data_IF_650698430018
#
_entry.id   IF_650698430018
#
_cell.length_a   1.000
_cell.length_b   1.000
_cell.length_c   1.000
_cell.angle_alpha   90.00
_cell.angle_beta   90.00
_cell.angle_gamma   90.00
#
_symmetry.space_group_name_H-M   'P 1'
#
loop_
_entity.id
_entity.type
_entity.pdbx_description
1 polymer ?
#
# COMPACT_ATOMS: atom_id res chain seq x y z
N UNK A 1 -10.24 -26.76 -19.32
CA UNK A 1 -10.05 -25.93 -18.79
C UNK A 1 -10.42 -26.19 -17.07
N UNK A 2 -11.90 -26.55 -16.75
CA UNK A 2 -12.33 -27.02 -15.80
C UNK A 2 -11.72 -28.27 -15.31
N UNK A 3 -11.55 -29.16 -16.46
CA UNK A 3 -10.90 -30.37 -16.47
C UNK A 3 -9.47 -30.44 -16.12
N UNK A 4 -9.04 -29.50 -16.01
CA UNK A 4 -7.82 -29.56 -15.43
C UNK A 4 -7.29 -28.49 -14.24
N UNK A 5 -8.47 -27.93 -13.85
CA UNK A 5 -8.81 -27.36 -12.41
C UNK A 5 -8.97 -28.82 -11.25
N UNK A 6 -9.80 -29.38 -11.72
CA UNK A 6 -10.13 -29.94 -10.74
C UNK A 6 -9.16 -31.38 -10.34
N UNK A 7 -8.13 -31.48 -11.42
CA UNK A 7 -7.13 -32.63 -11.68
C UNK A 7 -5.90 -32.05 -11.39
N UNK A 8 -5.49 -30.80 -10.69
CA UNK A 8 -3.93 -30.37 -9.91
C UNK A 8 -4.44 -30.18 -8.62
N UNK A 9 -5.11 -30.38 -7.66
CA UNK A 9 -5.27 -30.39 -6.44
C UNK A 9 -5.20 -31.70 -6.09
N UNK A 10 -4.21 -32.09 -6.17
CA UNK A 10 -3.89 -33.71 -5.57
C UNK A 10 -2.28 -33.62 -6.38
N UNK A 11 -1.26 -33.20 -6.74
CA UNK A 11 -0.13 -33.54 -7.76
C UNK A 11 0.58 -34.32 -6.55
N UNK A 12 1.09 -33.92 -5.39
CA UNK A 12 2.22 -34.69 -4.76
C UNK A 12 1.43 -36.42 -3.85
N UNK A 13 0.35 -37.08 -4.90
CA UNK A 13 -0.43 -38.03 -4.22
C UNK A 13 -0.58 -38.55 -5.62
N UNK A 14 -0.59 -37.93 -6.53
CA UNK A 14 -1.34 -38.69 -7.79
C UNK A 14 -0.62 -38.89 -8.68
N UNK A 15 -0.17 -39.88 -9.58
CA UNK A 15 1.16 -39.79 -10.46
C UNK A 15 0.45 -39.38 -12.22
N UNK A 16 -0.79 -39.85 -11.99
CA UNK A 16 -1.11 -38.74 -13.19
C UNK A 16 -1.31 -37.49 -13.27
N UNK A 17 -0.87 -36.48 -12.01
CA UNK A 17 -1.27 -35.17 -12.00
C UNK A 17 0.08 -35.16 -12.29
N UNK A 18 1.38 -35.97 -11.83
CA UNK A 18 2.31 -35.47 -12.71
C UNK A 18 3.01 -35.55 -13.76
N UNK A 19 2.59 -36.27 -14.88
CA UNK A 19 2.37 -36.42 -15.99
C UNK A 19 1.43 -35.42 -16.50
N UNK A 20 0.07 -35.59 -15.80
CA UNK A 20 -0.48 -33.97 -16.50
C UNK A 20 0.64 -32.38 -16.31
N UNK A 21 1.23 -32.44 -15.35
CA UNK A 21 2.22 -31.35 -15.22
C UNK A 21 3.09 -31.56 -16.08
N UNK A 22 4.07 -31.95 -16.95
CA UNK A 22 4.89 -32.63 -17.71
C UNK A 22 3.93 -31.98 -19.31
N UNK A 23 2.69 -31.96 -19.15
CA UNK A 23 2.50 -31.92 -20.71
C UNK A 23 1.32 -30.59 -20.74
N UNK A 24 1.14 -30.20 -19.30
CA UNK A 24 0.16 -28.51 -19.27
C UNK A 24 1.15 -28.05 -19.02
N UNK A 25 2.58 -27.60 -18.12
CA UNK A 25 3.41 -26.83 -17.60
C UNK A 25 4.41 -26.20 -19.30
N UNK A 26 4.62 -26.57 -20.37
CA UNK A 26 4.91 -25.70 -21.63
C UNK A 26 4.26 -25.41 -22.18
N UNK A 27 2.74 -25.58 -22.13
CA UNK A 27 1.75 -25.23 -22.78
C UNK A 27 1.04 -23.67 -21.73
N UNK A 28 1.31 -23.83 -21.06
CA UNK A 28 1.01 -22.35 -19.68
C UNK A 28 1.82 -21.01 -19.96
N UNK A 29 3.03 -21.78 -19.91
CA UNK A 29 4.50 -20.86 -20.27
C UNK A 29 4.07 -20.54 -21.70
N UNK A 30 3.82 -21.34 -23.08
CA UNK A 30 3.75 -21.07 -23.87
C UNK A 30 2.60 -20.14 -24.31
N UNK A 31 1.69 -20.20 -23.18
CA UNK A 31 0.58 -19.30 -23.50
C UNK A 31 1.10 -17.44 -23.26
N UNK A 32 1.30 -17.65 -21.98
CA UNK A 32 1.72 -16.51 -21.17
C UNK A 32 3.33 -15.76 -22.05
N UNK A 33 3.95 -16.63 -22.88
CA UNK A 33 5.03 -15.80 -23.76
C UNK A 33 4.35 -15.17 -24.96
N UNK A 34 3.15 -16.03 -25.41
CA UNK A 34 2.57 -15.29 -27.03
C UNK A 34 1.01 -14.62 -26.32
N UNK A 35 0.50 -15.33 -25.99
CA UNK A 35 -1.10 -13.99 -25.82
C UNK A 35 -0.57 -12.60 -24.82
N UNK A 36 -0.51 -11.44 -25.65
CA UNK A 36 0.34 -10.51 -25.01
C UNK A 36 -1.40 -10.13 -23.76
N UNK A 37 -0.63 -9.34 -22.70
CA UNK A 37 -1.96 -8.69 -21.73
C UNK A 37 -2.30 -7.66 -22.59
N UNK A 38 -3.49 -7.22 -22.42
CA UNK A 38 -3.67 -6.07 -22.72
C UNK A 38 -4.06 -5.22 -21.35
N UNK A 39 -3.46 -4.35 -21.29
CA UNK A 39 -3.20 -3.46 -19.89
C UNK A 39 -4.75 -2.08 -19.99
N UNK A 40 -5.41 -1.87 -21.42
CA UNK A 40 -6.67 -1.36 -21.86
C UNK A 40 -7.73 -1.67 -21.26
N UNK A 41 -7.96 -3.00 -21.68
CA UNK A 41 -9.08 -4.35 -22.01
C UNK A 41 -9.75 -4.35 -20.54
N UNK A 42 -11.06 -4.60 -20.23
CA UNK A 42 -11.10 -5.29 -18.73
C UNK A 42 -10.23 -6.71 -18.48
N UNK A 43 -10.63 -6.93 -16.86
CA UNK A 43 -10.34 -8.59 -17.22
C UNK A 43 -11.35 -9.75 -17.75
N UNK A 44 -12.50 -9.59 -17.99
CA UNK A 44 -13.19 -10.07 -18.80
C UNK A 44 -12.75 -10.34 -20.33
N UNK A 45 -12.22 -9.43 -20.39
CA UNK A 45 -11.46 -9.70 -21.84
C UNK A 45 -10.73 -11.43 -22.13
N UNK A 46 -10.99 -11.37 -23.20
CA UNK A 46 -10.63 -13.23 -23.23
C UNK A 46 -9.17 -13.62 -23.00
N UNK A 47 -8.39 -12.68 -23.74
CA UNK A 47 -6.89 -12.54 -23.69
C UNK A 47 -6.42 -12.26 -22.30
N UNK A 48 -6.77 -11.34 -21.10
CA UNK A 48 -6.69 -11.17 -20.06
C UNK A 48 -7.04 -12.04 -19.12
N UNK A 49 -8.32 -12.83 -18.99
CA UNK A 49 -9.18 -13.68 -18.54
C UNK A 49 -8.32 -15.14 -19.00
N UNK A 50 -7.92 -15.14 -19.77
CA UNK A 50 -6.88 -16.67 -20.65
C UNK A 50 -5.53 -16.64 -19.55
N UNK A 51 -5.09 -15.65 -19.52
CA UNK A 51 -3.83 -14.92 -19.33
C UNK A 51 -3.66 -15.80 -17.64
N UNK A 52 -5.23 -14.89 -16.91
CA UNK A 52 -5.29 -15.17 -15.34
C UNK A 52 -5.32 -16.39 -15.11
N UNK A 53 -6.40 -17.16 -15.94
CA UNK A 53 -6.45 -18.35 -15.74
C UNK A 53 -5.06 -19.25 -15.55
N UNK A 54 -4.11 -19.11 -16.59
CA UNK A 54 -2.81 -19.50 -16.94
C UNK A 54 -1.95 -19.32 -15.41
N UNK A 55 -2.10 -18.07 -15.39
CA UNK A 55 -1.50 -17.80 -14.01
C UNK A 55 -1.46 -18.40 -12.82
N UNK A 56 -3.15 -18.60 -12.60
CA UNK A 56 -3.71 -18.86 -11.41
C UNK A 56 -3.07 -20.51 -11.08
N UNK A 57 -3.12 -21.09 -12.44
CA UNK A 57 -2.51 -22.90 -12.61
C UNK A 57 -1.33 -22.66 -11.80
N UNK A 58 -0.35 -21.66 -12.20
CA UNK A 58 0.93 -21.21 -12.14
C UNK A 58 0.97 -21.50 -10.50
N UNK A 59 0.10 -20.93 -9.82
CA UNK A 59 0.14 -20.25 -8.59
C UNK A 59 0.09 -21.72 -7.65
N UNK A 60 -0.94 -23.12 -8.03
CA UNK A 60 -0.91 -24.00 -7.80
C UNK A 60 0.26 -25.21 -8.00
N UNK A 61 1.00 -25.16 -8.25
CA UNK A 61 2.61 -25.72 -8.49
C UNK A 61 2.87 -25.74 -7.27
N UNK A 62 3.15 -27.28 -6.78
CA UNK A 62 4.18 -27.35 -5.74
C UNK A 62 5.63 -27.60 -5.92
N UNK A 63 6.20 -25.88 -6.17
CA UNK A 63 7.59 -25.63 -6.30
C UNK A 63 8.18 -26.46 -5.84
N UNK A 64 8.52 -27.44 -4.18
CA UNK A 64 9.50 -27.94 -4.29
C UNK A 64 9.93 -29.27 -5.13
N UNK A 65 8.24 -29.68 -5.33
CA UNK A 65 8.45 -31.24 -5.89
C UNK A 65 8.69 -30.97 -7.52
N UNK A 66 8.67 -29.49 -8.30
CA UNK A 66 8.48 -29.49 -9.20
C UNK A 66 10.46 -29.90 -10.18
N UNK A 67 10.19 -30.62 -11.62
CA UNK A 67 11.63 -31.12 -11.87
C UNK A 67 12.51 -29.93 -12.26
N UNK A 68 13.75 -29.68 -11.87
CA UNK A 68 14.75 -28.97 -12.04
C UNK A 68 14.79 -28.00 -13.79
N UNK A 69 14.64 -28.78 -14.04
CA UNK A 69 14.98 -27.91 -16.13
C UNK A 69 13.52 -27.25 -16.29
N UNK A 70 12.43 -27.59 -15.57
CA UNK A 70 10.77 -26.28 -15.49
C UNK A 70 11.05 -25.47 -14.82
N UNK A 71 12.10 -25.58 -13.71
CA UNK A 71 12.72 -24.25 -12.89
C UNK A 71 12.89 -22.60 -13.66
N UNK A 72 14.03 -23.08 -14.45
CA UNK A 72 13.95 -21.47 -15.07
C UNK A 72 12.93 -21.18 -16.24
N UNK A 73 11.95 -22.09 -16.79
CA UNK A 73 11.08 -21.46 -17.39
C UNK A 73 9.90 -21.19 -16.35
N UNK A 74 9.54 -21.57 -15.42
CA UNK A 74 8.28 -21.20 -14.47
C UNK A 74 9.09 -19.77 -14.18
N UNK A 75 10.37 -19.69 -13.85
CA UNK A 75 10.83 -18.08 -13.21
C UNK A 75 10.68 -17.25 -14.52
N UNK A 76 11.09 -17.83 -15.52
CA UNK A 76 11.43 -16.64 -16.61
C UNK A 76 9.24 -15.92 -16.85
N UNK A 77 8.42 -17.21 -16.99
CA UNK A 77 6.82 -16.72 -17.08
C UNK A 77 6.85 -15.64 -15.97
N UNK A 78 7.09 -16.43 -14.63
CA UNK A 78 7.00 -14.98 -13.00
C UNK A 78 7.44 -13.87 -14.12
N UNK A 79 8.10 -13.83 -14.50
CA UNK A 79 8.92 -12.40 -14.99
C UNK A 79 8.03 -11.68 -15.93
N UNK A 80 7.89 -12.29 -16.99
CA UNK A 80 7.01 -11.91 -17.73
C UNK A 80 5.74 -11.49 -17.73
N UNK A 81 5.15 -12.26 -16.62
CA UNK A 81 3.62 -11.68 -15.81
C UNK A 81 4.03 -10.08 -15.21
N UNK A 82 5.01 -10.52 -14.44
CA UNK A 82 5.22 -9.45 -13.88
C UNK A 82 5.26 -7.68 -14.11
N UNK A 83 5.96 -8.30 -14.81
CA UNK A 83 6.28 -7.30 -16.18
C UNK A 83 5.36 -6.50 -17.01
N UNK A 84 4.41 -7.43 -17.51
CA UNK A 84 3.11 -6.85 -18.66
C UNK A 84 1.50 -7.06 -18.09
N UNK A 85 1.56 -8.37 -17.12
CA UNK A 85 0.09 -8.29 -16.67
C UNK A 85 -0.34 -7.36 -15.26
N UNK A 86 -1.64 -7.45 -15.29
CA UNK A 86 -2.52 -6.85 -14.26
C UNK A 86 -2.16 -7.00 -12.89
N UNK A 87 -2.43 -6.32 -11.57
CA UNK A 87 -1.89 -6.42 -10.47
C UNK A 87 -2.32 -7.55 -10.20
N UNK A 88 -3.26 -8.85 -10.35
CA UNK A 88 -4.16 -9.61 -9.74
C UNK A 88 -3.27 -10.69 -10.52
N UNK A 89 -2.91 -10.67 -11.54
CA UNK A 89 -1.74 -11.78 -12.29
C UNK A 89 0.03 -11.83 -11.10
N UNK A 90 0.20 -10.29 -11.24
CA UNK A 90 1.05 -10.10 -10.59
C UNK A 90 1.18 -10.29 -8.93
N UNK A 91 0.34 -10.59 -8.57
CA UNK A 91 0.63 -10.67 -7.12
C UNK A 91 0.63 -12.02 -6.71
N UNK A 92 0.24 -13.35 -7.70
CA UNK A 92 0.25 -14.56 -8.14
C UNK A 92 1.80 -14.66 -8.51
N UNK A 93 2.02 -14.57 -9.05
CA UNK A 93 3.31 -14.42 -10.09
C UNK A 93 4.39 -14.08 -8.71
N UNK A 94 4.42 -13.18 -7.96
CA UNK A 94 4.93 -12.49 -7.31
C UNK A 94 5.12 -13.64 -5.65
N UNK A 95 4.31 -14.29 -5.42
CA UNK A 95 4.13 -15.51 -4.49
C UNK A 95 4.38 -16.61 -5.38
N UNK A 96 4.60 -17.26 -6.07
CA UNK A 96 5.33 -18.29 -6.91
C UNK A 96 6.88 -17.85 -7.23
N UNK A 97 7.08 -16.58 -7.44
CA UNK A 97 8.81 -16.67 -7.48
C UNK A 97 9.60 -16.39 -6.20
N UNK A 98 8.71 -15.99 -5.28
CA UNK A 98 9.57 -15.98 -3.97
C UNK A 98 9.53 -17.54 -3.90
N UNK A 99 8.81 -18.38 -3.34
CA UNK A 99 8.75 -20.16 -3.77
C UNK A 99 10.00 -20.40 -3.72
N UNK A 100 10.11 -20.14 -5.53
CA UNK A 100 10.95 -20.56 -6.08
C UNK A 100 12.53 -20.18 -5.66
N UNK A 101 12.66 -18.85 -5.85
CA UNK A 101 14.46 -18.33 -5.09
C UNK A 101 13.73 -18.76 -3.60
N UNK A 102 13.21 -19.42 -2.66
CA UNK A 102 13.14 -19.81 -1.67
C UNK A 102 13.97 -21.36 -1.82
N UNK A 103 13.52 -21.74 -2.30
CA UNK A 103 13.53 -23.65 -2.68
C UNK A 103 14.96 -23.50 -3.66
N UNK A 104 14.93 -23.06 -4.49
CA UNK A 104 16.05 -23.07 -5.39
C UNK A 104 17.63 -21.99 -5.31
N UNK A 105 17.37 -21.41 -4.26
CA UNK A 105 18.17 -20.19 -4.22
C UNK A 105 19.77 -20.01 -4.66
N UNK A 106 20.69 -21.80 -4.86
CA UNK A 106 22.00 -21.74 -5.06
C UNK A 106 21.95 -21.88 -6.46
N UNK A 107 20.94 -21.80 -7.73
CA UNK A 107 21.62 -22.08 -8.99
C UNK A 107 20.76 -20.93 -9.57
N UNK A 108 19.70 -20.07 -8.96
CA UNK A 108 18.90 -18.71 -9.39
C UNK A 108 19.44 -17.48 -9.43
N UNK A 109 20.64 -16.78 -9.18
CA UNK A 109 21.35 -15.59 -8.74
C UNK A 109 21.39 -15.45 -9.70
N UNK A 110 21.80 -15.70 -11.31
CA UNK A 110 22.33 -15.61 -12.50
C UNK A 110 21.17 -15.12 -13.49
N UNK A 111 19.50 -16.03 -12.74
CA UNK A 111 18.58 -15.61 -13.50
C UNK A 111 17.79 -14.62 -12.94
N UNK A 112 18.03 -14.10 -11.64
CA UNK A 112 17.62 -13.18 -10.68
C UNK A 112 17.76 -11.27 -11.67
N UNK A 113 18.44 -11.41 -12.37
CA UNK A 113 18.43 -9.89 -13.14
C UNK A 113 16.59 -9.47 -13.60
N UNK A 114 15.97 -10.13 -14.11
CA UNK A 114 15.06 -9.61 -14.63
C UNK A 114 13.95 -9.04 -13.87
N UNK A 115 13.60 -9.70 -12.41
CA UNK A 115 13.20 -9.74 -11.27
C UNK A 115 13.54 -8.19 -10.63
N UNK A 116 15.22 -7.52 -10.67
CA UNK A 116 15.53 -6.82 -10.35
C UNK A 116 15.65 -5.16 -10.96
N UNK A 117 15.48 -5.71 -12.31
CA UNK A 117 14.65 -4.71 -13.23
C UNK A 117 13.37 -4.36 -13.17
N UNK A 118 12.45 -5.16 -13.06
CA UNK A 118 11.30 -4.88 -12.69
C UNK A 118 11.28 -4.10 -11.37
N UNK A 119 11.88 -4.45 -10.56
CA UNK A 119 11.66 -3.85 -8.87
C UNK A 119 12.21 -2.71 -9.52
N UNK A 120 13.03 -1.92 -10.23
CA UNK A 120 13.52 -0.76 -10.41
C UNK A 120 12.61 -0.01 -10.95
N UNK A 121 11.78 -0.64 -12.10
CA UNK A 121 10.75 -0.32 -12.68
C UNK A 121 9.63 -0.05 -11.91
N UNK A 122 9.33 -0.68 -10.73
CA UNK A 122 8.25 -0.30 -10.22
C UNK A 122 8.57 0.48 -9.04
N UNK A 123 9.51 0.76 -8.32
CA UNK A 123 10.04 2.24 -7.38
C UNK A 123 10.10 3.25 -8.19
N UNK A 124 10.26 3.14 -9.83
CA UNK A 124 10.15 4.57 -10.28
C UNK A 124 8.65 4.65 -10.53
N UNK A 125 7.56 3.97 -10.93
CA UNK A 125 6.54 4.43 -11.17
C UNK A 125 5.73 4.64 -9.68
N UNK A 126 5.72 4.32 -9.18
CA UNK A 126 5.36 4.29 -7.75
C UNK A 126 4.48 6.13 -7.91
N UNK A 127 5.55 7.13 -7.91
CA UNK A 127 5.22 8.28 -7.13
C UNK A 127 4.31 9.06 -8.87
N UNK A 128 4.30 8.41 -9.54
CA UNK A 128 3.16 8.31 -11.05
C UNK A 128 1.74 7.91 -10.72
N UNK A 129 1.96 6.80 -9.93
CA UNK A 129 1.00 5.90 -9.74
C UNK A 129 -0.07 6.61 -8.77
N UNK A 130 0.59 7.18 -7.88
CA UNK A 130 -0.07 7.59 -6.88
C UNK A 130 -0.99 9.12 -7.38
N UNK A 131 0.33 10.09 -7.98
CA UNK A 131 -0.28 11.03 -8.55
C UNK A 131 -1.42 10.49 -9.27
N UNK A 132 -1.57 9.56 -9.83
CA UNK A 132 -3.05 8.80 -10.73
C UNK A 132 -3.87 8.85 -9.67
N UNK A 133 -3.61 8.15 -8.80
CA UNK A 133 -4.59 7.85 -7.72
C UNK A 133 -5.14 9.15 -6.95
N UNK A 134 -4.57 10.39 -6.89
CA UNK A 134 -5.06 11.37 -6.22
C UNK A 134 -6.14 11.74 -7.46
N UNK A 135 -5.20 12.11 -8.74
CA UNK A 135 -6.11 12.97 -9.78
C UNK A 135 -7.35 12.29 -10.23
N UNK A 136 -7.75 10.74 -10.01
CA UNK A 136 -8.56 10.14 -10.42
C UNK A 136 -9.79 9.87 -9.20
N UNK A 137 -9.67 10.68 -7.91
CA UNK A 137 -10.33 10.95 -6.58
C UNK A 137 -10.82 12.28 -6.11
N UNK A 138 -9.70 13.24 -6.50
CA UNK A 138 -9.70 14.84 -6.23
C UNK A 138 -10.54 15.19 -7.42
N UNK A 139 -11.83 15.90 -6.98
CA UNK A 139 -13.15 16.47 -7.90
C UNK A 139 -12.18 17.67 -8.56
N UNK A 140 -12.19 17.42 -9.99
CA UNK A 140 -11.94 18.46 -10.92
C UNK A 140 -12.36 19.82 -10.46
N UNK A 141 -11.24 20.72 -10.36
CA UNK A 141 -11.70 21.96 -9.86
C UNK A 141 -13.39 22.63 -10.72
N UNK A 142 -13.85 22.51 -11.68
CA UNK A 142 -14.54 22.77 -11.70
C UNK A 142 -16.13 22.25 -11.73
N UNK A 143 -16.37 21.31 -10.75
CA UNK A 143 -17.89 20.64 -10.87
C UNK A 143 -18.41 22.06 -9.38
N UNK A 144 -17.99 23.00 -9.32
CA UNK A 144 -18.18 23.92 -7.45
C UNK A 144 -18.81 25.33 -8.16
N UNK A 145 -18.59 25.46 -9.83
CA UNK A 145 -19.48 26.62 -10.20
C UNK A 145 -21.04 26.26 -10.67
N UNK A 146 -21.60 25.86 -9.52
CA UNK A 146 -23.18 25.35 -10.08
C UNK A 146 -24.16 26.66 -9.10
N UNK A 147 -23.39 27.73 -8.95
CA UNK A 147 -23.78 28.89 -8.25
C UNK A 147 -25.10 29.64 -8.72
N UNK A 148 -26.70 29.65 -8.28
CA UNK A 148 -27.64 30.15 -8.76
C UNK A 148 -27.20 32.05 -8.76
N UNK A 149 -27.83 32.60 -10.03
CA UNK A 149 -27.58 34.14 -9.80
C UNK A 149 -28.86 34.24 -9.65
N UNK A 150 -28.98 34.70 -8.15
CA UNK A 150 -30.36 35.61 -7.66
C UNK A 150 -29.39 37.02 -7.89
N UNK A 151 -29.64 37.96 -9.03
CA UNK A 151 -29.43 39.01 -9.01
C UNK A 151 -30.59 40.00 -8.03
N UNK A 152 -30.02 40.63 -6.83
CA UNK A 152 -30.48 41.67 -6.30
C UNK A 152 -29.76 43.20 -7.02
N UNK A 153 -30.62 44.03 -7.64
CA UNK A 153 -29.84 44.94 -8.02
C UNK A 153 -30.42 45.98 -7.45
N UNK A 154 -30.16 47.32 -6.98
CA UNK A 154 -30.76 48.73 -6.93
C UNK A 154 -29.58 49.67 -6.83
N UNK A 155 -29.48 51.17 -7.21
CA UNK A 155 -29.44 51.62 -8.28
C UNK A 155 -28.55 52.77 -9.02
N UNK A 156 -28.09 53.21 -9.88
CA UNK A 156 -27.44 54.02 -10.39
C UNK A 156 -28.00 54.45 -12.05
N UNK A 157 -28.27 55.86 -12.22
CA UNK A 157 -29.23 56.80 -13.16
C UNK A 157 -28.11 56.90 -14.17
N UNK A 158 -28.79 57.08 -15.44
CA UNK A 158 -28.10 57.58 -16.89
C UNK A 158 -28.80 56.98 -18.13
N UNK A 159 -29.36 57.86 -18.75
CA UNK A 159 -31.07 58.31 -19.95
C UNK A 159 -31.09 57.31 -21.00
N UNK A 160 -31.71 56.61 -20.87
CA UNK A 160 -32.37 55.95 -22.52
C UNK A 160 -33.45 57.35 -23.33
N UNK A 161 -32.67 57.62 -24.40
CA UNK A 161 -34.16 58.31 -25.86
C UNK A 161 -35.10 57.30 -26.04
N UNK A 162 -35.73 57.70 -26.66
CA UNK A 162 -37.29 57.47 -26.68
C UNK A 162 -37.66 56.04 -27.72
N UNK A 163 -39.10 56.00 -27.66
CA UNK A 163 -39.61 54.75 -28.99
C UNK A 163 -39.98 53.48 -28.42
N UNK A 164 -41.09 53.49 -27.84
CA UNK A 164 -42.66 53.06 -28.64
C UNK A 164 -42.61 51.52 -29.42
N UNK A 165 -43.83 50.59 -28.68
CA UNK A 165 -44.85 50.90 -28.60
C UNK A 165 -45.78 49.14 -28.39
N UNK A 166 -46.84 49.20 -27.85
CA UNK A 166 -48.11 48.34 -28.01
C UNK A 166 -47.81 47.35 -27.46
N UNK A 167 -48.66 46.46 -26.78
CA UNK A 167 -50.34 45.46 -26.94
C UNK A 167 -49.59 44.25 -27.32
N UNK A 168 -50.07 42.94 -26.74
CA UNK A 168 -51.30 43.02 -25.89
C UNK A 168 -51.79 41.98 -25.22
N UNK A 169 -52.63 41.91 -23.77
CA UNK A 169 -52.88 40.51 -22.88
C UNK A 169 -53.59 39.56 -23.54
N UNK A 170 -53.55 38.39 -22.96
CA UNK A 170 -54.81 37.65 -22.12
C UNK A 170 -54.49 35.73 -22.56
N UNK A 171 -54.41 35.36 -21.21
CA UNK A 171 -55.60 34.95 -20.44
C UNK A 171 -56.34 33.94 -20.16
N UNK A 172 -56.31 32.92 -18.95
CA UNK A 172 -57.35 31.92 -19.00
C UNK A 172 -58.23 30.79 -19.55
N UNK A 173 -58.31 30.45 -18.92
CA UNK A 173 -59.29 29.65 -18.26
C UNK A 173 -58.86 27.78 -18.25
N UNK A 174 -59.58 27.14 -16.65
CA UNK A 174 -59.37 25.95 -16.54
C UNK A 174 -60.55 24.83 -16.47
N UNK A 175 -60.34 23.64 -16.78
CA UNK A 175 -61.18 22.57 -16.24
C UNK A 175 -62.56 22.20 -16.60
N UNK A 176 -62.77 20.32 -16.56
CA UNK A 176 -62.91 19.47 -15.97
C UNK A 176 -63.60 18.52 -16.44
N UNK A 177 -62.68 16.96 -16.79
CA UNK A 177 -63.59 15.81 -16.49
C UNK A 177 -63.88 14.68 -17.10
N UNK A 178 -63.44 13.14 -16.44
CA UNK A 178 -63.94 11.78 -16.54
C UNK A 178 -63.21 10.66 -16.85
N UNK A 179 -63.27 9.31 -16.29
CA UNK A 179 -62.27 8.71 -15.98
C UNK A 179 -62.08 7.26 -16.64
N UNK A 180 -61.64 6.03 -15.28
CA UNK A 180 -59.87 5.79 -15.83
C UNK A 180 -60.61 4.38 -16.42
N UNK A 181 -59.34 3.60 -17.60
CA UNK A 181 -59.58 2.00 -17.22
C UNK A 181 -57.78 1.59 -17.14
N UNK A 182 -57.91 0.72 -16.58
CA UNK A 182 -56.95 0.25 -16.34
C UNK A 182 -55.70 -0.25 -17.60
N UNK A 183 -54.57 -0.79 -17.97
CA UNK A 183 -53.81 -1.14 -19.13
C UNK A 183 -52.83 -0.83 -19.71
N UNK A 184 -51.81 -1.65 -18.45
CA UNK A 184 -50.56 -2.46 -18.36
C UNK A 184 -49.52 -1.21 -19.55
N UNK A 185 -48.63 -0.79 -18.03
CA UNK A 185 -47.25 0.38 -18.88
C UNK A 185 -46.50 -0.57 -19.38
N UNK A 186 -45.70 -0.33 -20.54
CA UNK A 186 -44.64 -1.18 -20.90
C UNK A 186 -43.64 -0.22 -20.76
N UNK A 187 -42.59 -0.89 -19.47
CA UNK A 187 -41.54 -0.03 -19.18
C UNK A 187 -40.48 -0.54 -20.70
N UNK A 188 -40.18 0.79 -21.21
CA UNK A 188 -38.95 1.14 -22.14
C UNK A 188 -37.46 1.11 -21.22
N UNK A 189 -36.93 0.14 -21.91
CA UNK A 189 -35.38 0.23 -21.03
C UNK A 189 -34.70 1.21 -21.15
N UNK A 190 -34.43 2.04 -19.83
CA UNK A 190 -33.12 2.99 -19.68
C UNK A 190 -32.02 2.76 -20.08
N UNK A 191 -31.19 3.67 -20.79
CA UNK A 191 -30.12 3.17 -21.03
C UNK A 191 -29.25 3.01 -19.89
N UNK A 192 -28.09 2.36 -20.29
CA UNK A 192 -26.54 2.22 -18.87
C UNK A 192 -25.76 3.29 -18.73
N UNK A 193 -26.33 3.78 -17.48
CA UNK A 193 -25.66 4.76 -16.81
C UNK A 193 -23.57 3.98 -16.64
N UNK A 194 -23.21 4.27 -17.66
CA UNK A 194 -21.57 3.78 -17.56
C UNK A 194 -20.93 5.09 -17.47
N UNK A 195 -20.99 4.44 -15.68
CA UNK A 195 -19.67 5.01 -14.56
C UNK A 195 -18.48 3.87 -15.25
N UNK A 196 -17.40 4.76 -15.74
CA UNK A 196 -16.43 4.23 -16.30
C UNK A 196 -15.74 3.15 -14.91
N UNK A 197 -15.80 1.74 -15.02
CA UNK A 197 -14.99 1.14 -14.22
C UNK A 197 -13.86 1.95 -13.58
N UNK A 198 -13.33 1.52 -12.53
CA UNK A 198 -11.93 2.08 -12.06
C UNK A 198 -10.93 1.69 -13.17
N UNK A 199 -10.09 2.24 -13.68
CA UNK A 199 -8.51 2.28 -14.23
C UNK A 199 -7.63 0.70 -13.71
N UNK A 200 -7.77 -0.14 -14.47
CA UNK A 200 -7.05 -1.52 -14.21
C UNK A 200 -5.64 -0.86 -14.11
N UNK A 201 -5.10 -1.52 -12.74
CA UNK A 201 -3.94 -1.03 -12.64
C UNK A 201 -2.39 -2.20 -13.25
N UNK A 202 -1.18 -1.86 -13.71
CA UNK A 202 -0.24 -2.96 -14.78
C UNK A 202 0.20 -3.39 -12.83
N UNK A 203 0.89 -4.60 -12.71
CA UNK A 203 1.47 -5.02 -12.35
C UNK A 203 2.70 -4.12 -11.79
N UNK A 204 3.57 -3.18 -12.43
CA UNK A 204 4.74 -2.66 -12.25
C UNK A 204 4.06 -1.03 -11.56
N UNK A 205 2.98 -0.91 -11.94
CA UNK A 205 2.69 0.28 -10.93
C UNK A 205 1.50 -0.21 -9.34
N UNK A 206 1.93 -1.37 -9.12
CA UNK A 206 0.30 -1.61 -8.30
C UNK A 206 1.37 -1.48 -6.72
N UNK A 207 0.68 -0.52 -6.12
CA UNK A 207 0.84 -0.65 -3.86
C UNK A 207 0.95 -1.84 -3.41
N UNK A 208 -0.29 -2.64 -3.88
CA UNK A 208 -0.13 -3.91 -3.21
C UNK A 208 1.00 -4.76 -3.29
N UNK A 209 1.23 -4.92 -4.45
CA UNK A 209 2.66 -5.77 -5.23
C UNK A 209 4.14 -4.88 -4.64
N UNK A 210 4.12 -3.62 -4.49
CA UNK A 210 5.27 -2.82 -4.03
C UNK A 210 5.09 -3.54 -2.36
N UNK A 211 4.00 -3.51 -1.54
CA UNK A 211 4.38 -4.16 0.02
C UNK A 211 4.45 -5.34 0.03
N UNK A 212 4.01 -6.27 -0.91
CA UNK A 212 4.13 -7.75 -0.66
C UNK A 212 5.33 -8.10 -0.98
N UNK A 213 5.95 -7.37 -2.57
CA UNK A 213 7.52 -7.79 -2.53
C UNK A 213 8.48 -7.73 -1.83
N UNK A 214 8.32 -6.66 -0.73
CA UNK A 214 9.32 -6.48 0.33
C UNK A 214 9.86 -7.37 0.95
N UNK A 215 9.12 -8.50 1.35
CA UNK A 215 9.69 -9.44 1.97
C UNK A 215 11.15 -10.47 0.99
N UNK A 216 10.35 -10.56 -0.18
CA UNK A 216 11.21 -11.08 -1.41
C UNK A 216 12.31 -10.57 -1.65
N UNK A 217 12.42 -9.04 -2.03
CA UNK A 217 13.60 -7.82 -1.79
C UNK A 217 14.86 -8.29 -0.72
N UNK A 218 14.14 -7.94 0.38
CA UNK A 218 14.74 -8.96 2.17
C UNK A 218 15.83 -10.27 1.54
N UNK A 219 14.44 -10.98 1.04
CA UNK A 219 15.51 -12.58 1.28
C UNK A 219 16.27 -12.75 -0.17
N UNK A 220 16.06 -11.89 -0.92
CA UNK A 220 17.03 -12.23 -2.36
C UNK A 220 18.29 -11.38 -1.99
N UNK A 221 18.16 -10.28 -1.68
CA UNK A 221 19.62 -9.51 -1.11
C UNK A 221 19.89 -10.19 -0.34
N UNK A 222 19.93 -10.62 0.85
CA UNK A 222 20.54 -12.15 1.96
C UNK A 222 21.32 -12.87 0.89
N UNK A 223 20.81 -13.68 -0.11
CA UNK A 223 20.83 -14.87 -1.25
C UNK A 223 21.82 -14.43 -1.85
N UNK A 224 21.77 -13.19 -2.79
CA UNK A 224 22.18 -12.84 -3.95
C UNK A 224 23.14 -11.66 -3.82
N UNK A 225 24.38 -11.48 -2.91
CA UNK A 225 25.13 -10.59 -2.83
C UNK A 225 25.88 -9.34 -4.19
N UNK A 226 25.88 -10.48 -4.80
CA UNK A 226 26.91 -9.68 -6.15
C UNK A 226 25.19 -9.16 -6.74
N UNK A 227 24.15 -9.27 -7.08
CA UNK A 227 23.36 -8.79 -7.67
C UNK A 227 23.08 -7.16 -6.39
N UNK A 228 22.91 -7.75 -5.39
CA UNK A 228 22.43 -6.07 -4.12
C UNK A 228 23.60 -5.52 -4.53
N UNK A 229 24.79 -5.58 -5.07
CA UNK A 229 25.90 -4.68 -5.08
C UNK A 229 25.82 -3.84 -6.41
N UNK A 230 25.13 -4.71 -7.66
CA UNK A 230 24.56 -3.97 -8.97
C UNK A 230 23.47 -3.00 -8.95
N UNK A 231 22.69 -3.35 -7.57
CA UNK A 231 21.44 -2.42 -7.84
C UNK A 231 21.57 -1.64 -6.38
N UNK A 232 22.52 -1.48 -5.62
CA UNK A 232 22.69 -0.84 -4.39
C UNK A 232 23.05 0.62 -4.43
N UNK A 233 23.05 1.51 -6.23
CA UNK A 233 23.11 2.90 -5.91
C UNK A 233 22.02 3.52 -6.50
N UNK A 234 21.18 2.47 -6.84
CA UNK A 234 19.87 3.18 -7.91
C UNK A 234 18.90 2.26 -7.07
N UNK A 235 18.48 1.70 -6.74
CA UNK A 235 17.13 1.02 -5.42
C UNK A 235 17.16 2.35 -4.07
N UNK A 236 18.15 2.85 -3.76
CA UNK A 236 17.63 3.33 -2.73
C UNK A 236 17.15 5.28 -2.77
N UNK A 237 17.64 5.59 -3.63
CA UNK A 237 17.29 6.62 -4.76
C UNK A 237 15.66 6.58 -4.66
N UNK A 238 15.14 5.78 -5.20
CA UNK A 238 13.99 5.31 -6.30
C UNK A 238 12.97 5.38 -4.77
N UNK A 239 13.78 4.40 -4.28
CA UNK A 239 12.93 4.11 -3.10
C UNK A 239 12.08 5.21 -2.10
N UNK A 240 13.49 5.67 -1.53
CA UNK A 240 13.19 7.41 -1.06
C UNK A 240 12.41 8.54 -2.32
N UNK A 241 12.39 8.23 -3.23
CA UNK A 241 11.34 8.68 -4.16
C UNK A 241 9.78 8.40 -3.91
N UNK A 242 9.36 7.38 -3.72
CA UNK A 242 8.62 6.79 -3.75
C UNK A 242 8.11 6.92 -2.71
N UNK A 243 8.61 7.13 -1.16
CA UNK A 243 8.38 7.77 -0.22
C UNK A 243 7.31 9.10 -0.35
N UNK A 244 7.02 9.74 -1.47
CA UNK A 244 6.73 10.97 -2.26
C UNK A 244 5.34 11.20 -0.92
N UNK A 245 5.28 12.62 -0.70
CA UNK A 245 4.40 12.63 0.09
C UNK A 245 2.93 12.24 0.31
N UNK A 246 2.35 11.86 1.28
CA UNK A 246 0.57 11.08 0.82
C UNK A 246 -0.04 12.66 1.71
N UNK A 247 -1.10 12.93 1.33
CA UNK A 247 -1.84 13.89 1.30
C UNK A 247 -2.61 13.16 3.14
N UNK A 248 -3.15 14.20 3.51
CA UNK A 248 -3.61 14.18 4.94
C UNK A 248 -5.00 13.15 4.76
N UNK A 249 -4.89 11.68 5.73
CA UNK A 249 -5.96 11.39 5.25
C UNK A 249 -7.58 12.02 5.02
N UNK A 250 -8.02 13.13 5.83
CA UNK A 250 -8.81 13.72 5.95
C UNK A 250 -9.23 14.24 4.56
N UNK A 251 -8.72 14.54 3.49
CA UNK A 251 -8.85 14.83 2.02
C UNK A 251 -9.22 14.12 1.64
N UNK A 252 -8.65 12.85 1.50
CA UNK A 252 -9.04 11.30 1.03
C UNK A 252 -10.36 11.17 0.91
N UNK A 253 -11.05 11.06 -0.37
CA UNK A 253 -12.34 10.64 -0.41
C UNK A 253 -12.77 9.18 -0.07
N UNK A 254 -14.42 8.62 0.65
CA UNK A 254 -14.52 7.59 0.77
C UNK A 254 -13.92 6.32 -0.17
N UNK A 255 -14.14 6.59 -1.52
CA UNK A 255 -14.15 6.19 -2.51
C UNK A 255 -12.33 5.76 -2.44
N UNK A 256 -11.72 6.10 -2.41
CA UNK A 256 -10.22 6.15 -2.33
C UNK A 256 -9.30 6.10 -1.24
N UNK A 257 -9.77 5.54 0.06
CA UNK A 257 -9.24 5.26 0.98
C UNK A 257 -8.87 3.67 1.07
N UNK A 258 -9.60 2.79 0.27
CA UNK A 258 -8.55 1.44 0.34
C UNK A 258 -7.51 1.24 -0.51
N UNK A 259 -7.39 2.30 -1.62
CA UNK A 259 -6.46 2.57 -2.33
C UNK A 259 -5.07 3.31 -1.74
N UNK A 260 -5.69 4.37 -0.61
CA UNK A 260 -4.73 5.03 -0.17
C UNK A 260 -4.19 3.94 1.04
N UNK A 261 -4.55 3.72 1.50
CA UNK A 261 -4.20 2.17 2.96
C UNK A 261 -3.34 1.43 2.08
N UNK A 262 -3.07 0.91 1.02
CA UNK A 262 -2.38 0.02 0.08
C UNK A 262 -1.29 0.92 -0.16
N UNK A 263 -1.49 2.08 -0.53
CA UNK A 263 -0.37 3.30 -0.76
C UNK A 263 0.44 3.31 0.34
N UNK A 264 0.02 3.77 1.88
CA UNK A 264 0.33 3.69 2.95
C UNK A 264 1.03 2.04 3.41
N UNK A 265 0.49 1.30 3.15
CA UNK A 265 1.03 -0.06 3.16
C UNK A 265 2.24 -0.02 2.31
N UNK A 266 2.25 0.40 1.20
CA UNK A 266 3.73 -0.03 0.82
C UNK A 266 4.69 1.15 0.83
N UNK A 267 4.26 2.20 1.02
CA UNK A 267 5.50 3.25 2.16
C UNK A 267 6.19 2.41 3.03
N UNK A 268 5.27 1.88 3.90
CA UNK A 268 5.59 1.70 5.42
C UNK A 268 6.60 0.51 5.08
N UNK A 269 6.52 -0.26 3.95
CA UNK A 269 6.86 -1.60 3.45
C UNK A 269 8.88 -1.28 2.91
N UNK A 270 8.54 -0.40 2.15
CA UNK A 270 9.71 0.44 1.74
C UNK A 270 10.30 0.88 2.68
N UNK A 271 9.81 1.76 3.88
CA UNK A 271 10.42 2.11 4.84
C UNK A 271 11.38 0.76 5.66
N UNK A 272 10.31 -0.56 6.15
CA UNK A 272 10.97 -1.22 6.91
C UNK A 272 12.27 -1.99 5.79
N UNK A 273 12.54 -2.12 4.59
CA UNK A 273 13.29 -2.47 3.48
C UNK A 273 14.75 -1.05 3.80
N UNK A 274 14.33 0.23 3.36
CA UNK A 274 15.40 1.24 3.62
C UNK A 274 16.18 0.52 5.16
N UNK A 275 15.46 0.39 6.11
CA UNK A 275 15.93 0.70 7.77
C UNK A 275 16.52 -0.99 7.84
N UNK A 276 15.90 -2.34 6.96
CA UNK A 276 16.92 -3.35 6.97
C UNK A 276 18.37 -2.62 5.81
N UNK A 277 18.16 -2.16 4.59
CA UNK A 277 19.34 -2.35 4.27
C UNK A 277 20.55 -1.26 5.04
N UNK A 278 19.96 -0.22 5.97
CA UNK A 278 20.66 0.55 6.41
C UNK A 278 21.15 -0.30 7.84
N UNK A 279 21.06 -1.29 8.22
CA UNK A 279 21.20 -2.09 8.98
C UNK A 279 22.55 -3.20 8.34
N UNK A 280 22.64 -3.45 7.13
CA UNK A 280 23.59 -4.03 6.45
C UNK A 280 24.63 -3.06 5.90
N UNK A 281 25.80 -3.87 6.41
CA UNK A 281 27.13 -2.98 6.61
C UNK A 281 27.56 -2.02 5.41
N UNK A 282 27.70 -3.10 4.11
CA UNK A 282 28.05 -3.08 2.67
C UNK A 282 27.21 -1.70 2.31
N UNK A 283 25.80 -1.71 2.79
CA UNK A 283 25.09 -0.27 2.05
C UNK A 283 24.90 0.41 2.44
N UNK A 284 25.07 0.45 4.23
CA UNK A 284 24.80 1.70 5.16
C UNK A 284 25.54 2.96 5.42
N UNK A 285 26.56 3.15 3.98
CA UNK A 285 27.04 4.54 3.96
C UNK A 285 27.05 4.96 3.10
N UNK A 286 25.73 4.24 1.69
CA UNK A 286 25.00 4.76 1.04
C UNK A 286 23.59 5.37 1.03
N UNK A 287 23.37 4.61 2.78
CA UNK A 287 21.51 5.07 2.86
C UNK A 287 22.04 6.45 3.81
N UNK A 288 23.12 6.40 4.36
CA UNK A 288 23.38 7.78 5.28
C UNK A 288 22.68 8.96 4.76
N UNK A 289 22.87 9.37 3.68
CA UNK A 289 22.70 10.78 2.83
C UNK A 289 21.09 10.75 2.84
N UNK A 290 20.34 9.50 2.64
CA UNK A 290 18.73 9.90 3.09
C UNK A 290 18.59 9.75 4.68
N UNK A 291 18.92 9.82 5.28
CA UNK A 291 18.42 9.33 6.88
C UNK A 291 17.55 10.75 7.38
N UNK A 292 17.46 11.64 6.51
CA UNK A 292 16.21 12.77 6.82
C UNK A 292 15.54 12.71 6.43
N UNK A 293 15.64 12.15 4.66
CA UNK A 293 13.76 11.76 4.09
C UNK A 293 13.44 10.31 4.77
N UNK A 294 14.45 9.26 4.74
CA UNK A 294 13.70 8.52 5.57
C UNK A 294 12.89 8.75 7.28
N UNK A 295 13.54 9.32 8.13
CA UNK A 295 12.76 9.88 9.31
C UNK A 295 11.79 10.72 9.04
N UNK A 296 11.66 11.44 7.86
CA UNK A 296 11.14 12.77 7.83
C UNK A 296 9.27 11.56 7.03
N UNK A 297 9.55 11.20 6.33
CA UNK A 297 8.78 9.84 5.96
C UNK A 297 8.14 9.18 6.93
N UNK A 298 8.97 8.80 7.89
CA UNK A 298 7.78 8.34 8.88
C UNK A 298 7.16 8.91 10.15
N UNK A 299 7.73 10.04 9.97
CA UNK A 299 6.77 11.01 11.05
C UNK A 299 5.65 11.31 9.90
N UNK A 300 5.60 11.41 9.21
CA UNK A 300 4.08 12.20 7.97
C UNK A 300 3.24 10.99 8.10
N UNK A 301 3.89 9.70 7.71
CA UNK A 301 2.96 8.47 7.89
C UNK A 301 2.52 8.09 9.12
N UNK A 302 3.24 8.11 10.50
CA UNK A 302 2.54 8.46 11.62
C UNK A 302 1.61 9.30 12.17
N UNK A 303 1.51 10.90 11.26
CA UNK A 303 0.81 12.00 11.12
C UNK A 303 -0.95 11.26 10.18
N UNK A 304 -0.28 10.40 8.88
CA UNK A 304 -1.21 10.56 7.84
C UNK A 304 -2.07 9.75 7.40
N UNK A 305 -1.57 8.36 8.20
CA UNK A 305 -2.14 6.94 7.99
C UNK A 305 -3.70 6.81 9.05
N UNK A 306 -4.36 5.64 8.34
CA UNK A 306 -5.65 5.31 8.06
C UNK A 306 -5.44 5.23 9.66
N UNK A 307 -7.06 4.95 10.62
CA UNK A 307 -6.93 4.56 11.44
C UNK A 307 -7.34 3.02 11.52
N UNK A 308 -6.40 1.92 10.42
CA UNK A 308 -7.20 0.83 10.30
C UNK A 308 -5.54 0.11 11.23
N UNK A 309 -5.68 -1.00 11.85
CA UNK A 309 -4.70 -1.77 12.48
C UNK A 309 -3.75 -2.34 12.00
N UNK A 310 -4.10 -2.70 10.70
CA UNK A 310 -3.18 -3.49 10.43
C UNK A 310 -2.10 -2.68 9.59
N UNK A 311 -2.65 -1.54 9.12
CA UNK A 311 -1.53 -0.50 8.45
C UNK A 311 -0.74 0.32 10.34
N UNK A 312 -1.31 0.36 10.73
CA UNK A 312 -0.46 1.11 11.87
C UNK A 312 0.00 0.00 12.90
N UNK A 313 -0.22 -0.98 12.72
CA UNK A 313 0.97 -1.97 13.02
C UNK A 313 1.77 -2.80 12.79
N UNK A 314 2.10 -2.18 11.41
CA UNK A 314 3.29 -2.71 10.62
C UNK A 314 4.05 -1.29 10.74
N UNK A 315 3.40 0.15 10.90
CA UNK A 315 4.41 1.17 10.97
C UNK A 315 4.49 1.44 12.09
N UNK A 316 4.49 0.79 13.32
CA UNK A 316 4.95 0.72 14.75
C UNK A 316 5.93 -0.27 14.54
N UNK A 317 5.82 -1.45 13.53
CA UNK A 317 6.97 -2.40 13.14
C UNK A 317 8.41 -1.84 12.83
N UNK A 318 7.53 -0.56 12.07
CA UNK A 318 8.62 0.12 11.10
C UNK A 318 9.25 0.73 11.71
N UNK A 319 9.05 1.75 12.65
CA UNK A 319 9.46 2.50 14.11
C UNK A 319 10.06 1.81 14.69
N UNK A 320 9.92 0.70 15.08
CA UNK A 320 10.65 0.15 16.23
C UNK A 320 12.03 -0.80 15.42
N UNK A 321 12.15 -1.12 14.17
CA UNK A 321 12.84 -1.95 13.64
C UNK A 321 14.03 -0.44 13.14
N UNK A 322 13.49 0.82 12.97
CA UNK A 322 14.29 2.04 13.05
C UNK A 322 15.10 2.33 14.12
N UNK A 323 15.04 1.92 15.37
CA UNK A 323 15.36 2.49 16.46
C UNK A 323 17.14 1.89 16.72
N UNK A 324 17.40 0.83 15.95
CA UNK A 324 19.11 -0.32 16.35
C UNK A 324 19.68 0.67 15.04
N UNK A 325 19.33 1.75 14.24
CA UNK A 325 20.10 2.08 13.00
C UNK A 325 20.34 3.58 13.61
N UNK A 326 21.23 4.12 12.56
CA UNK A 326 21.79 5.73 13.19
C UNK A 326 20.90 6.58 12.90
N UNK A 327 19.56 6.29 11.96
CA UNK A 327 18.57 7.21 11.90
C UNK A 327 17.84 7.67 13.01
N UNK A 328 17.93 6.88 13.96
CA UNK A 328 16.84 7.15 15.37
C UNK A 328 17.40 8.39 15.85
N UNK A 329 18.78 9.01 15.93
CA UNK A 329 18.83 10.54 16.17
C UNK A 329 18.18 11.38 15.48
N UNK A 330 17.20 11.47 14.20
CA UNK A 330 16.43 12.08 13.44
C UNK A 330 14.87 12.19 14.32
N UNK A 331 14.92 11.28 15.27
CA UNK A 331 13.42 11.14 15.60
C UNK A 331 13.40 12.19 16.53
N UNK A 332 14.79 12.31 17.77
CA UNK A 332 14.65 12.99 18.85
C UNK A 332 14.25 14.40 18.65
N UNK A 333 13.87 15.40 17.51
CA UNK A 333 13.24 16.15 17.71
C UNK A 333 11.69 16.49 18.15
N UNK A 334 11.17 14.83 17.91
CA UNK A 334 9.93 14.58 18.01
C UNK A 334 9.76 13.75 18.94
N UNK A 335 10.08 13.64 19.86
CA UNK A 335 10.41 12.47 21.00
C UNK A 335 8.84 13.16 21.67
N UNK A 336 8.47 14.36 22.23
CA UNK A 336 6.89 14.87 22.53
C UNK A 336 6.03 14.25 22.04
N UNK A 337 5.82 14.22 20.62
CA UNK A 337 4.83 13.05 19.86
C UNK A 337 4.62 12.00 19.84
N UNK A 338 6.23 11.39 20.29
CA UNK A 338 6.15 9.98 20.43
C UNK A 338 5.69 9.12 21.46
N UNK A 339 5.65 10.65 22.83
CA UNK A 339 4.83 10.06 24.43
C UNK A 339 3.61 10.13 24.22
N UNK A 340 3.07 10.53 22.81
CA UNK A 340 1.64 10.58 22.71
C UNK A 340 0.83 9.89 22.39
N UNK A 341 0.28 8.83 23.17
CA UNK A 341 -0.56 7.62 23.20
C UNK A 341 -1.27 7.61 21.16
N UNK A 342 -2.23 8.99 21.19
CA UNK A 342 -2.92 8.82 20.18
C UNK A 342 -2.00 9.35 19.04
N UNK A 343 -1.07 9.67 18.60
CA UNK A 343 -0.11 9.55 17.86
C UNK A 343 0.54 8.30 17.25
N UNK A 344 0.88 6.99 18.44
CA UNK A 344 1.58 6.15 17.87
C UNK A 344 0.09 5.21 17.60
N UNK A 345 -0.86 5.28 18.66
CA UNK A 345 -2.11 4.14 18.14
C UNK A 345 -3.48 4.83 17.16
N UNK A 346 -3.04 6.13 17.01
CA UNK A 346 -4.25 6.60 16.26
C UNK A 346 -5.81 6.85 17.36
N UNK A 347 -6.76 7.26 16.91
CA UNK A 347 -8.04 7.77 17.54
C UNK A 347 -9.16 6.91 17.82
N UNK A 348 -8.93 5.73 16.86
CA UNK A 348 -9.85 4.65 17.01
C UNK A 348 -9.78 3.76 17.94
N UNK A 349 -10.94 3.42 19.03
CA UNK A 349 -10.47 2.32 19.94
C UNK A 349 -10.49 1.31 19.72
N UNK A 350 -10.58 0.88 18.63
CA UNK A 350 -10.20 -0.57 17.69
C UNK A 350 -9.00 -0.77 18.04
N UNK A 351 -8.09 0.29 17.24
CA UNK A 351 -6.56 0.26 17.45
C UNK A 351 -5.88 0.94 18.38
N UNK A 352 -6.52 1.28 19.20
CA UNK A 352 -6.05 1.70 20.37
C UNK A 352 -5.85 0.35 21.60
N UNK A 353 -7.21 -0.32 21.67
CA UNK A 353 -6.87 -1.54 22.46
C UNK A 353 -6.13 -2.57 21.57
N UNK A 354 -6.13 -2.82 20.51
CA UNK A 354 -5.03 -4.09 19.97
C UNK A 354 -3.77 -3.38 19.52
N UNK A 355 -3.53 -2.17 19.64
CA UNK A 355 -1.98 -2.09 19.20
C UNK A 355 -1.29 -1.47 20.57
N UNK A 356 -1.77 -1.61 21.46
CA UNK A 356 -1.39 -0.21 22.94
C UNK A 356 -0.14 -1.03 23.74
N UNK A 357 0.17 -2.63 23.71
CA UNK A 357 0.86 -3.53 23.90
C UNK A 357 2.06 -3.53 23.03
N UNK A 358 2.17 -3.47 21.63
CA UNK A 358 3.03 -2.91 20.67
C UNK A 358 3.65 -1.42 20.97
N UNK A 359 2.71 -0.60 20.76
CA UNK A 359 3.16 0.85 20.73
C UNK A 359 3.89 1.14 22.36
N UNK A 360 3.28 0.79 23.34
CA UNK A 360 4.11 1.23 24.99
C UNK A 360 5.77 -0.04 24.50
N UNK A 361 5.34 -0.96 24.00
CA UNK A 361 7.38 -1.86 23.85
C UNK A 361 8.15 -0.94 23.16
N UNK A 362 7.34 -0.69 21.95
CA UNK A 362 8.48 0.23 21.03
C UNK A 362 9.08 1.65 21.70
N UNK A 363 7.80 2.51 22.17
CA UNK A 363 8.48 3.59 23.28
C UNK A 363 9.06 3.33 24.29
N UNK A 364 9.08 2.39 24.92
CA UNK A 364 10.35 1.44 25.98
C UNK A 364 11.09 1.43 25.37
N UNK A 365 11.62 0.89 24.04
CA UNK A 365 12.80 0.74 23.63
C UNK A 365 13.29 1.75 22.62
N UNK A 366 12.52 2.55 22.44
CA UNK A 366 13.15 4.39 21.74
C UNK A 366 13.39 4.66 23.07
N UNK A 367 12.78 5.10 24.30
CA UNK A 367 13.14 5.96 25.61
C UNK A 367 14.69 5.26 25.99
N UNK A 368 14.80 4.07 26.07
CA UNK A 368 16.05 3.70 26.55
C UNK A 368 16.93 3.25 25.55
N UNK A 369 16.88 3.93 23.86
CA UNK A 369 18.29 3.75 23.23
C UNK A 369 18.19 5.39 23.11
N UNK A 370 17.66 6.19 23.59
CA UNK A 370 17.51 7.43 23.96
C UNK A 370 18.10 8.05 25.15
N UNK A 371 18.11 7.27 26.25
CA UNK A 371 17.66 7.97 27.62
C UNK A 371 18.74 8.75 27.82
N UNK A 372 20.23 9.08 27.38
CA UNK A 372 21.13 9.88 27.52
C UNK A 372 20.70 11.81 26.70
N UNK A 373 19.99 11.27 25.98
CA UNK A 373 19.68 12.51 24.79
C UNK A 373 18.38 13.39 25.65
N UNK A 374 17.20 12.34 26.42
CA UNK A 374 15.88 13.17 26.78
C UNK A 374 16.46 14.05 27.40
N UNK A 375 15.28 14.93 27.60
CA UNK A 375 14.98 16.52 28.59
C UNK A 375 14.35 15.63 30.15
N UNK A 376 14.30 16.71 30.74
CA UNK A 376 13.86 16.32 32.51
C UNK A 376 12.42 16.34 32.03
N UNK A 377 11.99 17.15 31.44
CA UNK A 377 10.27 17.01 31.56
C UNK A 377 9.88 15.83 30.45
N UNK A 378 10.72 14.79 29.53
CA UNK A 378 10.39 14.20 29.28
C UNK A 378 10.05 12.59 29.74
N UNK A 379 11.27 12.69 30.49
CA UNK A 379 11.55 11.80 31.39
C UNK A 379 10.71 11.61 32.70
N UNK A 380 10.27 12.94 33.12
CA UNK A 380 9.02 13.12 34.25
C UNK A 380 7.40 12.71 33.12
N UNK A 381 7.42 12.63 32.44
CA UNK A 381 5.93 12.10 31.15
C UNK A 381 6.21 10.82 31.43
N UNK A 382 7.45 10.35 30.83
CA UNK A 382 7.98 8.58 30.35
C UNK A 382 7.90 8.17 32.02
N UNK A 383 8.85 8.45 32.89
CA UNK A 383 7.96 7.80 34.30
C UNK A 383 7.04 8.00 34.86
N UNK A 384 5.97 8.53 34.73
CA UNK A 384 4.45 8.49 35.04
C UNK A 384 3.48 7.82 34.17
N UNK A 385 3.74 7.74 32.93
CA UNK A 385 3.03 6.57 31.85
C UNK A 385 3.49 5.32 32.01
N UNK A 386 4.73 4.83 32.17
CA UNK A 386 5.11 3.34 32.52
C UNK A 386 5.40 2.88 34.14
N UNK A 387 4.73 4.23 34.81
CA UNK A 387 4.67 3.25 36.32
C UNK A 387 3.02 3.16 36.35
N UNK A 388 2.06 3.97 35.84
CA UNK A 388 0.80 3.42 35.68
C UNK A 388 0.40 2.71 34.79
N UNK A 389 1.09 1.75 33.87
CA UNK A 389 1.12 1.28 33.24
C UNK A 389 1.55 -0.50 34.03
N UNK A 390 2.53 -0.09 34.90
CA UNK A 390 3.35 -0.93 35.73
C UNK A 390 2.13 -1.18 36.82
N UNK A 391 1.23 -0.18 37.44
CA UNK A 391 0.57 -0.75 38.12
C UNK A 391 -0.95 -1.29 37.79
N UNK A 392 -0.86 -1.02 36.24
CA UNK A 392 -2.70 -1.26 35.35
C UNK A 392 -2.23 -3.12 35.57
N UNK A 393 -2.97 -3.51 36.46
CA UNK A 393 -3.63 -5.06 36.21
C UNK A 393 -4.66 -5.49 35.18
N UNK A 394 -5.41 -4.47 34.26
CA UNK A 394 -5.57 -4.96 33.08
C UNK A 394 -4.93 -5.73 32.09
N UNK A 395 -3.90 -5.34 32.01
CA UNK A 395 -2.54 -5.31 30.97
C UNK A 395 -2.15 -6.77 31.06
N UNK A 396 -2.05 -7.46 30.02
CA UNK A 396 -0.45 -8.28 29.97
C UNK A 396 0.91 -8.20 31.02
N UNK A 397 1.17 -9.16 31.95
CA UNK A 397 2.49 -9.51 32.77
C UNK A 397 3.45 -8.92 32.04
N UNK A 398 3.44 -9.63 30.75
CA UNK A 398 4.75 -8.84 29.67
C UNK A 398 4.98 -7.74 29.40
N UNK A 399 4.03 -6.73 30.18
CA UNK A 399 3.74 -5.39 29.74
C UNK A 399 4.54 -4.58 30.81
N UNK A 400 4.10 -5.06 31.92
CA UNK A 400 4.08 -4.56 33.41
C UNK A 400 5.60 -4.65 33.41
N UNK A 401 6.10 -6.30 33.23
CA UNK A 401 7.59 -6.65 33.46
C UNK A 401 8.44 -5.39 32.31
N UNK A 402 8.00 -5.00 31.10
CA UNK A 402 8.89 -4.44 30.50
C UNK A 402 9.12 -2.88 31.14
N UNK A 403 7.74 -2.48 31.82
CA UNK A 403 7.70 -1.20 32.28
C UNK A 403 8.72 -1.02 33.52
N UNK A 404 8.41 -1.81 34.43
CA UNK A 404 9.46 -2.39 35.51
C UNK A 404 11.23 -1.93 35.26
N UNK A 405 11.10 -2.84 34.37
CA UNK A 405 12.66 -2.52 33.45
C UNK A 405 13.11 -1.56 32.81
N UNK A 406 12.30 -0.58 32.19
CA UNK A 406 12.59 0.59 31.86
C UNK A 406 12.50 1.88 33.03
N UNK A 407 11.56 1.66 33.96
CA UNK A 407 11.36 2.72 35.44
C UNK A 407 13.09 2.09 35.64
N UNK A 408 13.44 1.31 36.37
CA UNK A 408 14.98 0.48 36.70
C UNK A 408 15.93 1.06 36.26
N UNK A 409 15.88 1.10 34.59
CA UNK A 409 16.71 1.39 33.98
C UNK A 409 16.59 3.39 33.91
N UNK A 410 16.10 3.44 33.76
CA UNK A 410 15.73 5.02 34.12
C UNK A 410 16.22 5.24 35.46
N UNK A 411 16.35 4.75 36.56
CA UNK A 411 16.85 5.79 37.81
C UNK A 411 18.69 6.10 37.74
N UNK A 412 19.64 5.49 37.58
CA UNK A 412 20.46 5.63 37.49
C UNK A 412 21.12 6.97 35.92
N UNK A 413 20.25 6.91 35.21
CA UNK A 413 20.29 8.26 34.73
C UNK A 413 19.61 9.38 34.64
N UNK A 414 18.81 9.55 35.96
CA UNK A 414 17.64 10.40 36.87
C UNK A 414 19.08 10.43 38.00
N UNK A 415 19.68 9.60 38.61
CA UNK A 415 20.77 9.96 39.51
C UNK A 415 22.10 10.76 38.70
N UNK A 416 22.53 10.12 37.68
CA UNK A 416 24.06 10.73 36.79
C UNK A 416 23.20 12.02 36.36
N UNK A 417 22.56 12.58 36.69
CA UNK A 417 21.53 13.69 36.18
C UNK A 417 20.93 14.93 37.74
N UNK A 418 21.32 14.39 38.61
CA UNK A 418 21.59 15.17 39.53
C UNK A 418 22.99 16.06 39.70
#
# INVERSE_FOLDING_TARGET
>A
MSAIKDRCEGVASNPAAAFLLRAAFPCLCRLLATVPAELEEPLSHPHNRLRGMAVEQLGRLPVPELPKPFVPELLAACHQVLAHDHEDSGLVAQRVLFEVHKTYKSVLEELSGPFFEWLRLLYENLPGAYDRLIASHLPAPDAALGTGRMSLGVPVQGPKEEEEKDEEADARVPSPGRPPTSGVAAASPAPPSSSPAPPLTPARASFKLAADVALTVVFLFQCYPKRLHQYAGVLPPLMVEALTPTPEAAAVPASAQAAFADCCMAQIKILSFLTVMARTGNLAPALSQHRAAVCGALLRLMRCVPDQVPVRRELLIALRNLLPTPFKVGLLPHMDEFLDEPFLVGRSPTCVEALRPLACSTVAELVASSKAELRLEQLRRVVRLYASLACDCSQAASLQGTSLRLLYNLVETLFQRR
#
